data_IF_865244760109
#
_entry.id   IF_865244760109
#
_cell.length_a   1.000
_cell.length_b   1.000
_cell.length_c   1.000
_cell.angle_alpha   90.00
_cell.angle_beta   90.00
_cell.angle_gamma   90.00
#
_symmetry.space_group_name_H-M   'P 1'
#
loop_
_entity.id
_entity.type
_entity.pdbx_description
1 polymer ?
#
# COMPACT_ATOMS: atom_id res chain seq x y z
N UNK A 1 4.69 -18.94 -7.32
CA UNK A 1 3.44 -18.89 -8.15
C UNK A 1 3.26 -17.19 -7.88
N UNK A 2 2.58 -16.15 -8.59
CA UNK A 2 2.52 -14.86 -8.41
C UNK A 2 1.04 -14.85 -7.46
N UNK A 3 1.04 -14.32 -6.47
CA UNK A 3 -0.23 -14.14 -6.23
C UNK A 3 -0.65 -12.13 -6.21
N UNK A 4 -2.14 -12.29 -6.71
CA UNK A 4 -2.88 -11.19 -6.81
C UNK A 4 -3.33 -10.78 -5.82
N UNK A 5 -3.41 -9.61 -5.24
CA UNK A 5 -3.73 -8.54 -4.15
C UNK A 5 -4.52 -7.58 -5.36
N UNK A 6 -6.27 -7.22 -4.84
CA UNK A 6 -6.98 -6.03 -5.00
C UNK A 6 -6.54 -4.80 -4.08
N UNK A 7 -6.75 -3.91 -4.32
CA UNK A 7 -6.53 -2.48 -3.59
C UNK A 7 -7.68 -1.84 -3.21
N UNK A 8 -8.04 -1.67 -2.12
CA UNK A 8 -8.69 -1.43 -1.24
C UNK A 8 -9.06 0.52 -0.79
N UNK A 9 -9.17 1.45 -1.91
CA UNK A 9 -8.73 2.92 -1.69
C UNK A 9 -9.48 3.19 -0.39
N UNK A 10 -9.09 3.11 0.59
CA UNK A 10 -9.85 4.10 1.80
C UNK A 10 -9.98 5.25 1.68
N UNK A 11 -9.39 6.06 0.79
CA UNK A 11 -9.55 7.71 0.46
C UNK A 11 -10.98 8.10 -0.52
N UNK A 12 -11.24 6.82 -1.09
CA UNK A 12 -12.71 7.00 -2.00
C UNK A 12 -13.69 6.46 -1.39
N UNK A 13 -13.65 5.26 -1.08
CA UNK A 13 -14.84 4.59 -0.75
C UNK A 13 -14.96 4.46 1.08
N UNK A 14 -16.32 4.34 1.27
CA UNK A 14 -17.23 4.16 2.92
C UNK A 14 -16.79 3.08 3.10
N UNK A 15 -16.39 2.62 4.65
CA UNK A 15 -16.16 1.18 5.10
C UNK A 15 -17.27 0.23 4.27
N UNK A 16 -18.67 0.59 3.92
CA UNK A 16 -19.45 -0.82 3.58
C UNK A 16 -18.92 -1.44 2.57
N UNK A 17 -18.33 0.09 1.46
CA UNK A 17 -17.86 -0.49 0.15
C UNK A 17 -16.96 -0.72 0.05
N UNK A 18 -16.28 -0.35 0.53
CA UNK A 18 -14.58 -1.42 1.20
C UNK A 18 -14.79 -3.18 1.45
N UNK A 19 -15.35 -3.29 1.92
CA UNK A 19 -15.96 -4.48 2.61
C UNK A 19 -16.86 -4.99 0.88
N UNK A 20 -17.72 -4.62 0.90
CA UNK A 20 -18.54 -5.45 -0.43
C UNK A 20 -17.52 -5.02 -1.58
N UNK A 21 -16.72 -4.13 -2.12
CA UNK A 21 -15.20 -4.66 -2.65
C UNK A 21 -14.26 -5.45 -2.68
N UNK A 22 -14.20 -5.93 -1.45
CA UNK A 22 -13.54 -7.36 -0.53
C UNK A 22 -13.81 -9.10 -0.90
N UNK A 23 -15.38 -8.14 -0.79
CA UNK A 23 -16.23 -9.68 -1.25
C UNK A 23 -16.42 -10.08 -2.62
N UNK A 24 -16.38 -8.83 -3.41
CA UNK A 24 -16.44 -9.22 -4.78
C UNK A 24 -14.94 -9.76 -5.55
N UNK A 25 -13.70 -9.31 -4.64
CA UNK A 25 -12.01 -9.16 -5.42
C UNK A 25 -12.31 -10.99 -4.53
N UNK A 26 -12.76 -11.31 -3.83
CA UNK A 26 -12.75 -12.69 -2.71
C UNK A 26 -13.11 -13.78 -4.61
N UNK A 27 -14.75 -13.41 -4.99
CA UNK A 27 -15.58 -13.81 -5.71
C UNK A 27 -14.35 -13.76 -7.36
N UNK A 28 -14.01 -12.58 -7.41
CA UNK A 28 -13.27 -12.77 -8.46
C UNK A 28 -11.42 -13.37 -8.69
N UNK A 29 -11.43 -14.51 -7.76
CA UNK A 29 -10.41 -15.18 -8.14
C UNK A 29 -8.99 -14.19 -7.41
N UNK A 30 -9.19 -13.29 -6.63
CA UNK A 30 -7.93 -12.45 -6.28
C UNK A 30 -7.29 -12.99 -4.79
N UNK A 31 -6.06 -13.27 -4.25
CA UNK A 31 -5.78 -13.84 -3.86
C UNK A 31 -5.37 -13.12 -2.44
N UNK A 32 -5.49 -12.13 -2.35
CA UNK A 32 -5.21 -11.07 -1.49
C UNK A 32 -6.30 -9.34 -1.67
N UNK A 33 -6.29 -9.04 -0.56
CA UNK A 33 -6.91 -7.61 -0.85
C UNK A 33 -5.60 -6.59 0.13
N UNK A 34 -5.35 -5.46 -0.06
CA UNK A 34 -4.45 -4.36 0.83
C UNK A 34 -5.32 -3.21 0.65
N UNK A 35 -5.68 -2.69 1.61
CA UNK A 35 -5.90 -1.74 2.00
C UNK A 35 -5.24 -0.45 2.42
N UNK A 36 -5.43 0.77 1.92
CA UNK A 36 -4.68 2.26 1.99
C UNK A 36 -5.01 2.90 3.65
N UNK A 37 -4.43 3.77 4.20
CA UNK A 37 -4.72 4.09 5.34
C UNK A 37 -4.24 5.73 5.74
N UNK A 38 -5.42 6.62 5.27
CA UNK A 38 -5.10 7.82 5.45
C UNK A 38 -5.88 8.46 6.82
N UNK A 39 -6.08 9.59 7.16
CA UNK A 39 -6.32 10.14 8.36
C UNK A 39 -7.36 11.42 7.09
N UNK A 40 -6.71 12.05 6.04
CA UNK A 40 -7.23 13.20 4.96
C UNK A 40 -7.27 12.48 3.63
N UNK A 41 -8.29 12.40 3.03
CA UNK A 41 -7.98 12.15 1.39
C UNK A 41 -7.50 12.83 0.82
N UNK A 42 -7.32 12.67 -0.59
CA UNK A 42 -6.53 13.37 -1.61
C UNK A 42 -6.98 14.16 -2.14
N UNK A 43 -8.76 14.89 -1.87
CA UNK A 43 -9.57 15.76 -2.08
C UNK A 43 -10.42 15.62 -1.20
N UNK A 44 -10.82 16.98 -0.86
CA UNK A 44 -12.06 17.12 -0.12
C UNK A 44 -13.24 16.58 -0.61
N UNK A 45 -13.92 16.93 -2.08
CA UNK A 45 -15.41 16.74 -2.80
C UNK A 45 -14.99 14.96 -3.08
N UNK A 46 -15.87 14.18 -2.84
CA UNK A 46 -16.23 12.41 -3.77
C UNK A 46 -15.11 12.14 -3.38
N UNK A 47 -14.35 12.61 -1.92
CA UNK A 47 -13.63 11.03 -0.94
C UNK A 47 -14.10 11.23 0.00
N UNK A 48 -13.49 9.50 0.76
CA UNK A 48 -13.72 9.10 1.92
C UNK A 48 -12.08 9.33 3.03
N UNK A 49 -12.19 8.66 4.15
CA UNK A 49 -11.05 8.19 4.75
C UNK A 49 -11.91 7.84 6.15
N UNK A 50 -11.52 6.33 5.96
CA UNK A 50 -12.02 5.33 7.13
C UNK A 50 -10.85 4.48 8.15
N UNK A 51 -10.83 3.98 9.41
CA UNK A 51 -9.75 4.00 9.68
C UNK A 51 -9.37 2.61 9.58
N UNK A 52 -8.30 2.16 8.34
CA UNK A 52 -8.15 1.32 8.33
C UNK A 52 -8.17 -0.37 8.64
N UNK A 53 -7.18 -0.08 10.14
CA UNK A 53 -7.48 -1.24 11.34
C UNK A 53 -9.05 -1.56 11.49
N UNK A 54 -9.81 -0.51 11.55
CA UNK A 54 -11.17 -1.23 12.05
C UNK A 54 -11.94 -1.95 10.57
N UNK A 55 -11.63 -1.17 9.61
CA UNK A 55 -11.87 -1.82 8.30
C UNK A 55 -11.52 -3.58 8.30
N UNK A 56 -9.84 -3.23 8.58
CA UNK A 56 -9.52 -4.46 8.39
C UNK A 56 -9.60 -6.31 9.05
N UNK A 57 -10.33 -5.58 10.58
CA UNK A 57 -10.97 -6.06 11.58
C UNK A 57 -12.52 -6.69 11.11
N UNK A 58 -12.75 -6.24 10.17
CA UNK A 58 -14.43 -6.56 9.76
C UNK A 58 -13.98 -7.51 8.63
N UNK A 59 -12.81 -7.15 7.90
CA UNK A 59 -12.40 -7.91 6.76
C UNK A 59 -12.32 -9.17 7.41
N UNK A 60 -11.29 -8.94 8.48
CA UNK A 60 -11.33 -11.26 8.94
C UNK A 60 -12.87 -11.93 8.91
N UNK A 61 -13.51 -11.17 8.81
CA UNK A 61 -15.34 -12.12 8.89
C UNK A 61 -15.54 -12.15 7.86
N UNK A 62 -15.65 -11.38 7.11
CA UNK A 62 -16.06 -10.85 5.49
C UNK A 62 -15.42 -12.17 4.84
N UNK A 63 -13.88 -11.92 4.16
CA UNK A 63 -13.10 -13.02 3.53
C UNK A 63 -11.95 -13.50 4.59
N UNK A 64 -12.24 -13.90 5.59
CA UNK A 64 -11.30 -14.92 6.35
C UNK A 64 -9.97 -15.56 5.46
N UNK A 65 -10.15 -16.26 4.29
CA UNK A 65 -9.46 -17.04 3.63
C UNK A 65 -8.54 -15.96 2.60
N UNK A 66 -8.43 -14.82 2.49
CA UNK A 66 -8.26 -13.71 1.77
C UNK A 66 -7.05 -13.52 2.63
N UNK A 67 -5.62 -13.49 1.88
CA UNK A 67 -4.71 -12.49 2.84
C UNK A 67 -5.14 -11.08 2.99
N UNK A 68 -4.45 -10.66 4.25
CA UNK A 68 -5.18 -9.26 4.41
C UNK A 68 -3.95 -8.77 4.24
N UNK A 69 -3.77 -7.32 3.86
CA UNK A 69 -2.60 -6.17 3.73
C UNK A 69 -2.47 -4.72 4.41
N UNK A 70 -1.91 -3.70 4.53
CA UNK A 70 -1.96 -2.38 4.86
C UNK A 70 -0.81 -1.93 3.03
N UNK A 71 -1.58 -1.14 2.82
CA UNK A 71 -0.78 -0.59 0.90
C UNK A 71 -0.69 1.04 1.18
N UNK A 72 -0.05 1.72 2.27
CA UNK A 72 0.30 1.04 3.63
C UNK A 72 0.35 1.82 4.67
N UNK A 73 0.59 1.43 6.10
CA UNK A 73 0.25 2.23 7.20
C UNK A 73 1.76 3.01 7.92
N UNK A 74 1.71 4.01 8.62
CA UNK A 74 2.75 4.92 9.05
C UNK A 74 3.00 4.73 10.41
N UNK A 75 3.94 3.80 11.24
CA UNK A 75 4.02 3.59 12.60
C UNK A 75 5.03 4.21 13.22
N UNK A 76 4.81 6.23 12.89
CA UNK A 76 5.81 6.94 13.28
C UNK A 76 5.37 7.92 14.11
N UNK A 77 4.09 8.24 14.00
CA UNK A 77 3.53 9.94 14.77
C UNK A 77 2.08 9.09 15.42
N UNK A 78 0.89 8.89 14.76
CA UNK A 78 -0.48 8.82 15.26
C UNK A 78 -0.82 7.55 15.43
N UNK A 79 0.08 6.27 15.31
CA UNK A 79 0.14 5.55 16.02
C UNK A 79 1.84 4.87 16.52
N UNK A 80 1.66 4.76 17.51
CA UNK A 80 2.58 4.10 18.39
C UNK A 80 3.56 2.68 17.46
N UNK A 81 4.39 2.41 17.24
CA UNK A 81 4.88 1.22 16.61
C UNK A 81 4.73 -0.01 17.21
N UNK A 82 4.76 -0.15 18.60
CA UNK A 82 3.98 -1.08 19.48
C UNK A 82 2.42 -1.35 19.45
N UNK A 83 1.92 -0.36 19.45
CA UNK A 83 -0.03 -0.34 18.85
C UNK A 83 0.25 -1.29 17.51
N UNK A 84 0.59 -0.56 16.46
CA UNK A 84 0.78 -1.09 15.02
C UNK A 84 1.01 -3.09 14.80
N UNK A 85 2.21 -3.25 16.33
CA UNK A 85 2.16 -4.79 16.25
C UNK A 85 1.24 -5.09 16.84
N UNK A 86 0.66 -4.71 17.96
CA UNK A 86 -0.37 -5.33 18.82
C UNK A 86 -1.70 -5.31 17.44
N UNK A 87 -1.95 -4.23 16.50
CA UNK A 87 -2.56 -4.28 15.69
C UNK A 87 -2.55 -5.81 14.97
N UNK A 88 -1.25 -5.45 13.94
CA UNK A 88 -1.21 -6.80 13.02
C UNK A 88 -1.54 -8.08 13.82
N UNK A 89 -0.54 -8.30 15.01
CA UNK A 89 -1.27 -9.91 15.60
C UNK A 89 -2.52 -9.69 15.77
N UNK A 90 -2.88 -9.05 15.86
CA UNK A 90 -4.52 -8.91 16.60
C UNK A 90 -5.58 -9.49 15.09
N UNK A 91 -5.42 -8.83 13.83
CA UNK A 91 -5.75 -9.44 12.51
C UNK A 91 -4.98 -10.50 12.08
N UNK A 92 -3.59 -11.23 12.42
CA UNK A 92 -3.12 -11.94 11.85
C UNK A 92 -4.30 -13.49 12.97
N UNK A 93 -4.54 -13.17 14.18
CA UNK A 93 -5.05 -14.27 14.84
C UNK A 93 -6.65 -14.12 14.61
N UNK A 94 -7.49 -13.50 13.65
CA UNK A 94 -8.54 -13.36 13.42
C UNK A 94 -8.74 -13.75 11.89
N UNK A 95 -7.71 -14.02 11.29
CA UNK A 95 -7.69 -14.10 10.06
C UNK A 95 -7.45 -15.48 9.86
N UNK A 96 -8.21 -16.05 9.07
CA UNK A 96 -7.67 -17.72 9.00
C UNK A 96 -6.02 -18.08 7.74
N UNK A 97 -6.22 -16.73 6.88
CA UNK A 97 -5.01 -16.58 5.77
C UNK A 97 -3.72 -15.47 6.85
N UNK A 98 -2.78 -15.38 5.32
CA UNK A 98 -1.78 -14.07 6.18
C UNK A 98 -2.21 -12.69 6.09
N UNK A 99 -1.47 -12.19 7.03
CA UNK A 99 -1.67 -10.65 7.27
C UNK A 99 -0.13 -10.13 6.68
N UNK A 100 -0.22 -9.18 5.75
CA UNK A 100 0.84 -8.74 5.49
C UNK A 100 0.99 -6.66 5.89
N UNK A 101 2.14 -6.79 6.72
CA UNK A 101 2.52 -5.61 7.37
C UNK A 101 3.03 -4.81 6.63
N UNK A 102 2.10 -3.80 5.65
CA UNK A 102 2.98 -2.78 4.50
C UNK A 102 2.98 -1.31 5.19
N UNK A 103 4.69 -1.02 5.50
CA UNK A 103 4.27 0.10 6.05
C UNK A 103 5.57 1.15 5.24
N UNK A 104 5.38 2.75 5.49
CA UNK A 104 5.84 3.70 4.77
C UNK A 104 5.97 5.04 5.80
N UNK A 105 6.72 5.97 5.39
CA UNK A 105 7.29 7.32 6.43
C UNK A 105 6.23 8.14 6.11
N UNK A 106 5.23 7.99 5.88
CA UNK A 106 4.07 8.88 6.13
C UNK A 106 3.73 9.81 5.24
N UNK A 107 2.63 10.99 5.15
CA UNK A 107 2.84 11.89 3.97
C UNK A 107 2.34 12.91 4.74
N UNK A 108 2.55 14.44 5.22
CA UNK A 108 1.87 15.29 5.75
C UNK A 108 0.55 15.78 5.63
N UNK A 109 -0.26 15.25 4.41
CA UNK A 109 -1.72 15.11 4.38
C UNK A 109 -2.32 14.39 5.63
N UNK A 110 -1.54 13.53 5.94
CA UNK A 110 -2.48 12.61 7.08
C UNK A 110 -1.81 13.25 8.88
N UNK A 111 -0.43 13.50 8.90
CA UNK A 111 -0.08 13.95 9.59
C UNK A 111 -0.43 15.06 10.48
N UNK A 112 -0.22 16.31 9.45
CA UNK A 112 -0.11 17.57 10.10
C UNK A 112 -1.58 17.83 10.33
N UNK A 113 -2.71 17.54 9.97
CA UNK A 113 -4.29 17.68 10.51
C UNK A 113 -4.02 17.39 12.18
N UNK A 114 -3.33 16.36 12.81
CA UNK A 114 -3.20 15.45 14.11
C UNK A 114 -2.20 16.81 14.70
N UNK A 115 -1.33 17.29 13.70
CA UNK A 115 -0.58 18.77 14.82
C UNK A 115 0.49 18.11 14.76
N UNK A 116 1.20 17.12 14.16
CA UNK A 116 1.96 16.80 14.29
C UNK A 116 3.27 17.28 13.22
N UNK A 117 4.69 17.42 13.47
CA UNK A 117 5.52 17.87 12.20
C UNK A 117 5.83 16.64 10.93
N UNK A 118 5.94 16.78 9.86
CA UNK A 118 6.24 16.28 9.20
C UNK A 118 7.74 16.65 8.33
N UNK A 119 8.52 16.34 9.38
CA UNK A 119 10.17 16.38 9.30
C UNK A 119 10.73 15.76 7.99
N UNK A 120 12.34 16.37 6.75
CA UNK A 120 13.05 16.18 6.14
C UNK A 120 12.51 14.54 6.29
N UNK A 121 12.92 13.74 4.84
CA UNK A 121 12.75 12.14 4.86
C UNK A 121 14.16 11.34 5.61
N UNK A 122 15.49 12.09 6.21
CA UNK A 122 16.51 11.53 6.85
C UNK A 122 15.94 10.98 8.43
N UNK A 123 15.09 11.95 9.15
CA UNK A 123 14.38 11.91 10.25
C UNK A 123 13.46 10.96 9.92
N UNK A 124 12.42 10.92 9.02
CA UNK A 124 11.46 10.03 9.02
C UNK A 124 11.98 8.19 9.01
N UNK A 125 13.34 8.24 7.76
CA UNK A 125 14.16 7.09 7.93
C UNK A 125 14.52 6.57 8.89
N UNK A 126 15.17 7.43 9.74
CA UNK A 126 15.52 7.16 11.50
C UNK A 126 14.28 6.81 12.13
N UNK A 127 13.14 7.53 12.41
CA UNK A 127 11.89 6.95 12.87
C UNK A 127 11.72 5.39 12.61
N UNK A 128 11.94 5.36 11.43
CA UNK A 128 11.74 3.78 10.80
C UNK A 128 12.29 3.13 11.21
N UNK A 129 13.55 3.15 11.13
CA UNK A 129 14.50 2.19 11.96
C UNK A 129 14.02 1.45 13.29
N UNK A 130 13.96 2.89 14.43
CA UNK A 130 13.57 2.07 15.48
C UNK A 130 11.71 1.47 15.68
N UNK A 131 11.16 1.72 14.39
CA UNK A 131 9.75 1.16 14.57
C UNK A 131 9.75 0.11 14.27
N UNK A 132 10.49 -0.26 13.36
CA UNK A 132 11.05 -1.88 12.39
C UNK A 132 11.32 -2.12 13.84
N UNK A 133 12.24 -2.10 14.49
CA UNK A 133 12.72 -2.82 15.50
C UNK A 133 12.00 -3.26 16.46
N UNK A 134 10.89 -2.24 16.92
CA UNK A 134 10.11 -2.27 17.85
C UNK A 134 8.66 -3.14 17.75
N UNK A 135 8.44 -3.26 16.33
CA UNK A 135 7.45 -3.90 15.80
C UNK A 135 7.94 -5.23 15.51
N UNK A 136 9.31 -5.77 15.02
CA UNK A 136 9.83 -7.19 14.90
C UNK A 136 9.72 -7.75 15.87
N UNK A 137 10.51 -7.12 17.41
CA UNK A 137 10.57 -7.89 18.53
C UNK A 137 9.49 -8.21 19.00
N UNK A 138 8.69 -7.18 19.27
CA UNK A 138 7.47 -7.69 19.12
C UNK A 138 6.31 -9.13 18.42
N UNK A 139 6.38 -8.65 17.52
CA UNK A 139 5.57 -9.60 16.94
C UNK A 139 6.26 -11.52 17.47
N UNK A 140 7.57 -11.13 17.52
CA UNK A 140 8.51 -12.49 17.95
C UNK A 140 8.31 -12.69 18.92
N UNK A 141 7.18 -12.00 19.92
CA UNK A 141 6.73 -12.77 21.25
C UNK A 141 7.83 -12.35 22.41
N UNK A 142 8.97 -11.13 22.02
CA UNK A 142 9.57 -10.74 22.70
C UNK A 142 9.34 -9.94 24.38
N UNK A 143 10.01 -9.70 25.20
CA UNK A 143 9.65 -8.79 26.17
C UNK A 143 10.57 -7.75 25.84
N UNK A 144 10.59 -5.92 25.49
CA UNK A 144 11.17 -5.18 24.93
C UNK A 144 11.08 -4.08 25.67
N UNK A 145 12.02 -3.98 26.68
CA UNK A 145 12.82 -2.67 27.17
C UNK A 145 13.97 -1.95 26.14
N UNK A 146 13.52 -0.98 25.63
CA UNK A 146 13.82 0.16 24.19
C UNK A 146 14.14 1.54 24.75
N UNK A 147 15.29 1.99 24.44
CA UNK A 147 15.53 3.39 24.82
C UNK A 147 16.47 4.27 23.54
N UNK A 148 15.20 4.20 22.33
CA UNK A 148 15.79 4.54 21.07
C UNK A 148 15.86 6.74 21.20
N UNK A 149 16.00 7.32 20.23
CA UNK A 149 16.29 8.46 20.06
C UNK A 149 14.60 9.38 19.31
N UNK A 150 13.64 8.13 19.28
CA UNK A 150 12.84 8.59 19.02
C UNK A 150 11.17 7.64 19.39
N UNK A 151 11.89 6.61 20.33
CA UNK A 151 10.62 5.77 20.59
C UNK A 151 11.07 5.11 22.06
N UNK A 152 10.40 4.88 22.94
CA UNK A 152 11.26 4.00 24.40
C UNK A 152 9.68 2.57 24.46
N UNK A 153 10.28 1.93 25.05
CA UNK A 153 9.74 0.79 25.49
C UNK A 153 9.94 0.69 26.84
N UNK A 154 9.36 0.63 28.03
CA UNK A 154 9.55 -0.05 29.21
C UNK A 154 8.47 -2.06 29.80
N UNK A 155 9.49 -2.85 29.28
CA UNK A 155 8.91 -4.29 29.47
C UNK A 155 7.42 -4.60 28.38
N UNK A 156 7.53 -3.76 27.47
CA UNK A 156 6.56 -3.74 26.62
C UNK A 156 6.59 -5.44 25.88
N UNK A 157 5.12 -6.24 26.00
CA UNK A 157 4.93 -7.39 25.41
C UNK A 157 3.79 -7.38 24.69
N UNK A 158 3.83 -8.46 23.59
CA UNK A 158 2.22 -8.77 23.16
C UNK A 158 2.07 -10.58 23.72
N UNK A 159 0.98 -10.07 24.68
CA UNK A 159 0.58 -11.39 25.56
C UNK A 159 -0.64 -11.65 24.32
N UNK A 160 -0.75 -11.46 23.05
CA UNK A 160 -1.55 -12.23 22.03
C UNK A 160 -0.76 -11.90 20.90
N UNK A 161 0.19 -12.79 20.89
CA UNK A 161 1.42 -12.75 19.41
C UNK A 161 0.28 -13.25 18.42
N UNK A 162 1.02 -13.00 17.25
CA UNK A 162 0.09 -13.76 16.17
C UNK A 162 0.42 -14.90 16.27
N UNK A 163 -0.15 -15.69 15.36
CA UNK A 163 -0.35 -17.40 14.89
C UNK A 163 0.82 -17.50 13.97
N UNK A 164 0.58 -16.91 13.11
CA UNK A 164 1.56 -17.25 11.99
C UNK A 164 2.78 -15.83 11.68
N UNK A 165 3.52 -16.13 10.82
CA UNK A 165 4.49 -15.37 10.66
C UNK A 165 4.18 -14.33 9.85
N UNK A 166 3.94 -12.69 10.33
CA UNK A 166 3.42 -11.49 9.77
C UNK A 166 4.50 -10.59 8.87
N UNK A 167 4.86 -11.02 7.54
CA UNK A 167 5.44 -10.33 7.03
C UNK A 167 5.69 -8.59 7.04
N UNK A 168 6.98 -8.26 7.32
CA UNK A 168 6.52 -6.57 6.75
C UNK A 168 7.54 -6.76 5.47
N UNK A 169 6.69 -5.33 5.00
CA UNK A 169 6.82 -4.84 3.93
C UNK A 169 7.24 -3.03 3.78
N UNK A 170 8.29 -2.92 3.47
CA UNK A 170 8.38 -1.11 3.11
C UNK A 170 8.16 -0.76 2.12
N UNK A 171 7.76 0.31 1.76
CA UNK A 171 6.81 1.00 0.47
C UNK A 171 8.47 2.05 0.48
N UNK A 172 8.85 1.26 -0.92
CA UNK A 172 10.21 1.84 -1.19
C UNK A 172 9.65 2.71 -2.57
N UNK A 173 10.67 4.53 -2.73
CA UNK A 173 10.00 4.81 -4.09
C UNK A 173 11.53 5.50 -4.63
N UNK A 174 12.74 5.06 -3.88
CA UNK A 174 14.14 5.57 -4.23
C UNK A 174 15.66 4.06 -3.55
N UNK A 175 16.43 4.67 -3.76
CA UNK A 175 17.58 4.27 -3.31
C UNK A 175 17.49 3.81 -1.87
N UNK A 176 17.60 5.04 -0.92
CA UNK A 176 17.65 5.41 0.33
C UNK A 176 16.37 4.35 1.21
N UNK A 177 15.45 4.27 0.63
CA UNK A 177 14.25 3.73 1.24
C UNK A 177 13.90 1.98 0.69
N UNK A 178 14.85 1.88 -0.30
CA UNK A 178 15.07 0.33 -0.68
C UNK A 178 16.40 -0.17 0.18
N UNK A 179 17.70 0.36 0.40
CA UNK A 179 18.61 -0.10 1.54
C UNK A 179 18.02 -0.23 2.53
N UNK A 180 17.22 0.84 3.26
CA UNK A 180 16.80 0.71 4.78
C UNK A 180 15.41 -0.40 4.30
N UNK A 181 14.55 -1.10 3.46
CA UNK A 181 13.78 -2.41 3.45
C UNK A 181 15.23 -3.37 3.89
N UNK A 182 16.18 -3.70 2.68
CA UNK A 182 17.09 -4.89 2.64
C UNK A 182 17.84 -4.46 4.39
N UNK A 183 17.53 -3.48 4.87
CA UNK A 183 17.95 -4.20 6.21
C UNK A 183 16.94 -4.50 7.57
N UNK A 184 15.81 -4.14 7.33
CA UNK A 184 14.96 -3.88 8.22
C UNK A 184 13.43 -5.09 8.24
N UNK A 185 13.27 -5.46 6.52
CA UNK A 185 12.32 -5.75 6.19
C UNK A 185 12.43 -7.39 5.76
N UNK A 186 11.53 -7.78 5.36
CA UNK A 186 10.89 -9.16 4.53
C UNK A 186 10.97 -8.67 3.01
N UNK A 187 10.74 -7.84 2.60
CA UNK A 187 10.21 -6.81 1.61
C UNK A 187 9.84 -5.53 1.00
N UNK A 188 10.27 -5.56 0.28
CA UNK A 188 9.49 -4.47 -0.98
C UNK A 188 8.17 -3.96 -1.36
N UNK A 189 8.09 -3.22 -1.15
CA UNK A 189 6.94 -2.00 -2.24
C UNK A 189 7.02 -1.31 -3.04
N UNK A 190 6.60 -1.53 -3.91
CA UNK A 190 6.99 -0.73 -5.13
C UNK A 190 5.81 -0.14 -5.83
N UNK A 191 5.36 0.87 -6.18
CA UNK A 191 4.72 1.44 -7.29
C UNK A 191 5.46 1.64 -8.34
N UNK A 192 5.16 0.80 -9.46
CA UNK A 192 5.99 0.37 -10.94
C UNK A 192 5.15 1.42 -11.83
N UNK A 193 5.49 2.29 -12.41
CA UNK A 193 5.06 3.06 -13.57
C UNK A 193 5.72 3.00 -14.94
N UNK A 194 6.86 3.08 -14.35
CA UNK A 194 8.30 2.37 -15.44
C UNK A 194 8.85 1.25 -14.84
N UNK A 195 8.70 -0.20 -15.55
CA UNK A 195 9.61 -1.40 -14.94
C UNK A 195 10.98 -0.90 -15.17
N UNK A 196 11.78 -0.12 -15.80
CA UNK A 196 12.86 0.24 -16.46
C UNK A 196 13.64 0.87 -14.82
N UNK A 197 13.05 1.93 -14.74
CA UNK A 197 13.27 3.32 -13.50
C UNK A 197 12.78 2.63 -12.30
N UNK A 198 11.69 1.70 -12.18
CA UNK A 198 11.85 1.09 -10.49
C UNK A 198 12.56 0.25 -10.48
N UNK A 199 13.16 -0.96 -11.67
CA UNK A 199 14.31 -1.70 -11.69
C UNK A 199 15.63 -0.83 -10.91
N UNK A 200 15.92 0.21 -11.78
CA UNK A 200 17.20 0.91 -11.25
C UNK A 200 17.18 1.98 -9.85
N UNK A 201 15.98 2.51 -9.63
CA UNK A 201 15.85 3.24 -8.04
C UNK A 201 15.77 2.31 -7.38
N UNK A 202 15.37 1.38 -7.39
CA UNK A 202 14.76 0.72 -6.01
C UNK A 202 15.14 -0.91 -6.40
N UNK A 203 14.97 -1.65 -6.90
CA UNK A 203 15.34 -3.08 -7.26
C UNK A 203 16.86 -3.18 -7.05
N UNK A 204 17.76 -2.36 -7.92
CA UNK A 204 19.31 -3.01 -7.94
C UNK A 204 19.87 -2.03 -6.51
N UNK A 205 19.59 -1.30 -5.91
CA UNK A 205 20.00 -0.88 -4.90
C UNK A 205 19.84 -1.23 -3.88
N UNK A 206 18.59 -2.17 -3.60
CA UNK A 206 18.22 -3.37 -2.67
C UNK A 206 18.96 -4.37 -2.70
N UNK A 207 19.12 -4.97 -4.04
CA UNK A 207 19.92 -5.98 -4.23
C UNK A 207 21.23 -6.29 -4.00
N UNK A 208 21.91 -4.53 -3.99
CA UNK A 208 23.29 -4.42 -3.67
C UNK A 208 23.33 -4.49 -2.18
N UNK A 209 22.66 -3.50 -1.54
CA UNK A 209 22.43 -3.59 0.30
C UNK A 209 22.35 -5.23 0.80
N UNK A 210 21.25 -6.01 0.04
CA UNK A 210 21.08 -7.40 0.24
C UNK A 210 22.63 -7.77 0.53
N UNK A 211 23.44 -7.78 -0.96
CA UNK A 211 24.43 -8.48 -0.80
C UNK A 211 25.55 -7.77 0.14
N UNK A 212 25.68 -6.77 0.20
CA UNK A 212 26.69 -6.18 1.24
C UNK A 212 26.14 -6.81 2.95
N UNK A 213 25.11 -7.02 3.14
CA UNK A 213 24.65 -8.12 4.79
C UNK A 213 25.23 -8.82 4.41
N UNK A 214 25.34 -9.58 3.56
CA UNK A 214 24.93 -10.94 3.00
C UNK A 214 24.11 -12.02 3.33
N UNK A 215 23.00 -11.07 2.95
CA UNK A 215 21.66 -11.64 2.99
C UNK A 215 20.88 -12.17 1.58
N UNK A 216 19.53 -13.19 1.65
CA UNK A 216 19.00 -12.88 0.14
C UNK A 216 17.95 -11.64 -0.48
N UNK A 217 17.99 -11.86 -1.11
CA UNK A 217 17.32 -10.76 -2.10
C UNK A 217 16.18 -10.34 -1.94
N UNK A 218 15.12 -9.17 -0.97
CA UNK A 218 13.98 -8.88 -0.71
C UNK A 218 12.97 -9.71 -1.69
N UNK A 219 12.43 -9.92 -1.19
CA UNK A 219 10.62 -10.46 -1.97
C UNK A 219 10.44 -9.05 -2.44
N UNK A 220 9.52 -9.46 -3.51
CA UNK A 220 8.78 -7.90 -4.33
C UNK A 220 7.64 -8.13 -4.24
N UNK A 221 6.69 -6.98 -3.51
CA UNK A 221 5.37 -6.51 -3.93
C UNK A 221 5.00 -5.54 -4.56
N UNK A 222 5.00 -5.56 -5.94
CA UNK A 222 4.36 -4.67 -6.85
C UNK A 222 2.97 -3.94 -6.82
N UNK A 223 2.94 -2.45 -7.11
CA UNK A 223 1.72 -2.22 -7.21
C UNK A 223 2.02 -1.18 -8.88
N UNK A 224 0.45 -1.05 -9.44
CA UNK A 224 0.58 -0.66 -10.29
C UNK A 224 -1.32 -0.08 -10.69
N UNK A 225 -0.92 1.27 -10.75
CA UNK A 225 -2.00 2.26 -11.07
C UNK A 225 -2.71 2.29 -12.20
N UNK A 226 -3.50 2.01 -12.73
CA UNK A 226 -4.62 1.84 -13.78
C UNK A 226 -5.90 2.80 -13.50
N UNK A 227 -6.03 3.45 -14.12
CA UNK A 227 -7.34 4.13 -15.04
C UNK A 227 -8.15 3.23 -15.99
N UNK A 228 -9.07 2.36 -15.41
CA UNK A 228 -9.87 1.92 -16.56
C UNK A 228 -10.89 2.62 -17.48
N UNK A 229 -11.13 3.48 -18.27
CA UNK A 229 -11.58 4.62 -19.01
C UNK A 229 -11.40 3.90 -20.55
N UNK A 230 -12.57 4.24 -21.44
CA UNK A 230 -12.96 3.92 -22.99
C UNK A 230 -12.35 5.26 -23.32
N UNK A 231 -12.95 6.82 -22.52
CA UNK A 231 -12.16 8.23 -22.76
C UNK A 231 -11.85 8.85 -22.04
N UNK A 232 -11.36 9.91 -22.23
CA UNK A 232 -10.89 11.09 -21.31
C UNK A 232 -11.39 11.38 -20.47
N UNK A 233 -12.73 11.77 -20.64
CA UNK A 233 -13.72 12.03 -19.61
C UNK A 233 -14.40 11.40 -18.58
N UNK A 234 -14.14 9.96 -19.35
CA UNK A 234 -14.58 8.32 -17.83
C UNK A 234 -13.48 8.87 -17.70
N UNK A 235 -12.53 8.61 -17.79
CA UNK A 235 -10.71 8.51 -16.98
C UNK A 235 -10.72 9.66 -16.06
N UNK A 236 -10.94 10.75 -16.28
CA UNK A 236 -11.24 12.08 -15.18
C UNK A 236 -12.41 11.73 -14.47
N UNK A 237 -13.06 11.19 -14.62
CA UNK A 237 -14.50 10.94 -13.32
C UNK A 237 -14.23 9.86 -12.69
N UNK A 238 -13.34 8.92 -13.18
CA UNK A 238 -12.81 7.80 -12.83
C UNK A 238 -11.60 8.06 -11.56
N UNK A 239 -10.63 8.87 -12.51
CA UNK A 239 -10.07 9.78 -11.49
C UNK A 239 -10.17 10.75 -10.11
N UNK A 240 -11.26 11.22 -10.12
CA UNK A 240 -11.92 12.54 -9.55
C UNK A 240 -11.00 12.34 -8.36
N UNK A 241 -11.17 11.44 -7.14
CA UNK A 241 -11.03 11.41 -5.87
C UNK A 241 -9.58 10.98 -5.94
N UNK A 242 -8.41 10.91 -6.65
CA UNK A 242 -7.34 10.73 -6.84
C UNK A 242 -6.50 11.80 -7.42
N UNK A 243 -7.18 12.94 -8.25
CA UNK A 243 -6.36 13.64 -8.68
C UNK A 243 -5.88 14.62 -8.03
N UNK A 244 -6.10 14.67 -6.53
CA UNK A 244 -5.22 15.57 -5.48
C UNK A 244 -3.71 14.99 -5.79
N UNK A 245 -3.67 13.70 -5.50
CA UNK A 245 -2.11 12.51 -5.58
C UNK A 245 -1.23 13.33 -6.28
N UNK A 246 -1.54 13.79 -7.95
CA UNK A 246 -0.46 14.46 -8.50
C UNK A 246 -0.08 15.77 -8.58
N UNK A 247 -1.05 16.45 -8.24
CA UNK A 247 -0.73 17.77 -7.62
C UNK A 247 0.22 18.70 -7.33
N UNK A 248 0.30 19.53 -7.35
CA UNK A 248 1.65 20.61 -6.98
C UNK A 248 1.45 20.73 -5.39
N UNK A 249 2.24 20.23 -4.32
CA UNK A 249 2.72 21.11 -3.27
C UNK A 249 2.17 19.74 -2.65
N UNK A 250 1.83 18.30 -3.31
CA UNK A 250 1.37 17.57 -2.50
C UNK A 250 1.86 16.49 -1.21
N UNK A 251 3.03 16.99 -1.09
CA UNK A 251 4.31 16.57 0.28
C UNK A 251 4.42 17.49 1.19
N UNK A 252 3.62 18.66 0.92
CA UNK A 252 3.42 20.03 1.70
C UNK A 252 1.82 19.91 2.55
N UNK A 253 1.32 19.67 1.52
CA UNK A 253 0.00 19.97 2.37
C UNK A 253 -0.96 19.00 3.37
N UNK A 254 -1.59 19.57 3.79
CA UNK A 254 -2.34 19.08 5.12
C UNK A 254 -3.86 19.07 5.01
N UNK A 255 -4.09 19.89 4.05
CA UNK A 255 -5.33 20.33 3.59
C UNK A 255 -6.11 19.80 2.44
N UNK A 256 -6.86 18.67 2.48
CA UNK A 256 -7.20 18.25 0.80
C UNK A 256 -8.08 19.13 0.13
N UNK A 257 -8.36 20.54 0.61
CA UNK A 257 -9.26 21.48 -0.42
C UNK A 257 -7.91 21.86 -0.82
N UNK A 258 -6.51 22.18 -0.70
CA UNK A 258 -5.55 22.66 -1.08
C UNK A 258 -5.61 21.94 -2.54
N UNK A 259 -5.39 20.74 -2.23
CA UNK A 259 -4.69 19.91 -3.46
C UNK A 259 -5.74 19.76 -4.39
N UNK A 260 -7.08 20.06 -4.35
CA UNK A 260 -8.32 19.82 -4.83
C UNK A 260 -8.31 20.69 -5.66
N UNK A 261 -7.90 22.45 -5.29
CA UNK A 261 -8.01 23.59 -5.87
C UNK A 261 -6.44 23.68 -6.86
N UNK A 262 -5.07 22.62 -6.22
CA UNK A 262 -4.20 22.68 -7.25
C UNK A 262 -4.25 22.03 -8.24
N UNK A 263 -5.07 21.07 -7.96
CA UNK A 263 -5.50 19.27 -9.13
C UNK A 263 -6.21 20.39 -10.60
N UNK A 264 -7.31 21.23 -9.85
CA UNK A 264 -8.35 21.74 -11.11
C UNK A 264 -8.09 22.71 -11.51
N UNK A 265 -7.07 23.45 -11.30
CA UNK A 265 -5.75 24.23 -12.17
C UNK A 265 -5.17 23.71 -13.06
N UNK A 266 -5.15 22.44 -12.66
CA UNK A 266 -3.74 22.11 -13.72
C UNK A 266 -4.85 21.50 -15.56
N UNK A 267 -4.35 21.54 -16.60
CA UNK A 267 -4.62 21.46 -17.69
C UNK A 267 -4.93 19.38 -17.47
N UNK A 268 -5.98 18.72 -17.48
CA UNK A 268 -6.81 17.63 -17.26
C UNK A 268 -5.78 16.59 -18.51
N UNK A 269 -5.17 16.50 -19.24
CA UNK A 269 -4.42 16.19 -19.70
C UNK A 269 -2.91 16.02 -18.97
N UNK A 270 -2.62 16.92 -18.39
CA UNK A 270 -1.55 16.62 -17.78
C UNK A 270 -1.27 16.03 -16.70
N UNK A 271 -2.84 16.09 -15.95
CA UNK A 271 -2.58 14.86 -14.51
C UNK A 271 -3.03 13.17 -14.62
N UNK A 272 -3.90 13.14 -16.32
CA UNK A 272 -4.06 11.49 -16.75
C UNK A 272 -3.18 11.15 -17.50
N UNK A 273 -1.94 12.17 -18.04
CA UNK A 273 -0.66 11.30 -18.04
C UNK A 273 0.13 10.99 -17.48
N UNK A 274 0.08 11.27 -16.16
CA UNK A 274 0.70 10.96 -14.70
C UNK A 274 0.01 9.41 -14.51
N UNK A 275 -0.74 8.97 -14.98
CA UNK A 275 -1.50 7.57 -14.72
C UNK A 275 -1.17 6.45 -16.18
N UNK A 276 -1.49 5.39 -15.71
CA UNK A 276 -1.67 4.25 -17.26
C UNK A 276 -3.16 4.02 -17.01
N UNK A 277 -3.16 4.35 -18.40
CA UNK A 277 -4.82 4.82 -19.26
C UNK A 277 -5.06 3.30 -19.95
N UNK A 278 -6.53 2.25 -19.38
CA UNK A 278 -6.77 1.24 -20.43
C UNK A 278 -8.11 1.60 -20.81
N UNK A 279 -8.33 1.18 -22.38
CA UNK A 279 -9.56 1.53 -22.96
C UNK A 279 -10.60 0.02 -23.27
N UNK A 280 -9.98 -1.20 -23.14
CA UNK A 280 -10.37 -2.08 -22.40
C UNK A 280 -9.39 -3.05 -21.61
N UNK A 281 -10.12 -4.73 -21.96
CA UNK A 281 -9.51 -5.65 -21.16
C UNK A 281 -7.78 -6.09 -21.29
N UNK A 282 -7.80 -5.74 -22.72
CA UNK A 282 -6.25 -6.61 -23.16
C UNK A 282 -4.96 -5.37 -23.05
N UNK A 283 -5.65 -3.96 -22.81
CA UNK A 283 -4.75 -2.96 -22.65
C UNK A 283 -4.29 -3.20 -20.97
N UNK A 284 -5.38 -3.39 -19.63
CA UNK A 284 -5.15 -3.56 -18.82
C UNK A 284 -3.91 -5.16 -18.61
N UNK A 285 -4.27 -6.00 -19.49
CA UNK A 285 -3.36 -7.17 -19.42
C UNK A 285 -2.11 -6.69 -20.08
N UNK A 286 -1.50 -5.75 -20.97
CA UNK A 286 -0.28 -5.90 -21.49
C UNK A 286 -0.10 -4.57 -20.28
N UNK A 287 -0.52 -3.94 -19.88
CA UNK A 287 0.06 -3.18 -18.56
C UNK A 287 0.98 -3.86 -17.02
N UNK A 288 0.02 -4.88 -16.69
CA UNK A 288 0.70 -5.48 -15.84
C UNK A 288 1.37 -6.93 -16.03
N UNK A 289 1.05 -7.60 -17.19
CA UNK A 289 2.14 -8.79 -17.81
C UNK A 289 3.63 -8.26 -17.30
N UNK A 290 4.43 -7.34 -17.58
CA UNK A 290 5.82 -6.82 -17.39
C UNK A 290 6.19 -7.57 -15.98
N UNK A 291 4.83 -6.94 -14.93
CA UNK A 291 5.21 -7.18 -13.53
C UNK A 291 5.20 -8.88 -13.32
N UNK A 292 4.34 -9.18 -13.95
CA UNK A 292 4.63 -11.22 -13.86
C UNK A 292 5.99 -11.50 -14.58
N UNK A 293 6.54 -11.30 -15.63
CA UNK A 293 7.09 -11.86 -16.66
C UNK A 293 8.54 -11.22 -16.29
N UNK A 294 8.64 -9.84 -15.83
CA UNK A 294 10.29 -9.49 -15.70
C UNK A 294 10.61 -9.29 -14.07
N UNK A 295 9.71 -8.84 -13.30
CA UNK A 295 10.10 -8.05 -12.40
C UNK A 295 10.20 -9.14 -11.04
N UNK A 296 10.16 -10.48 -11.74
CA UNK A 296 9.85 -11.70 -10.40
C UNK A 296 8.82 -10.95 -8.65
N UNK A 297 7.40 -10.73 -9.69
CA UNK A 297 6.70 -10.20 -8.28
C UNK A 297 6.27 -11.13 -7.37
N UNK A 298 6.31 -11.10 -5.90
CA UNK A 298 5.70 -12.73 -5.36
C UNK A 298 4.15 -12.06 -5.51
N UNK A 299 4.16 -10.61 -5.27
CA UNK A 299 2.64 -10.50 -5.08
C UNK A 299 2.34 -9.19 -6.18
N UNK A 300 1.43 -8.89 -6.75
CA UNK A 300 0.74 -7.98 -7.85
C UNK A 300 -0.25 -7.20 -7.46
N UNK A 301 -0.15 -6.14 -6.66
CA UNK A 301 -1.83 -5.61 -6.27
C UNK A 301 -2.22 -4.93 -8.00
N UNK A 302 -3.12 -5.26 -7.96
CA UNK A 302 -4.00 -4.22 -9.30
C UNK A 302 -4.64 -2.89 -8.39
N UNK A 303 -4.01 -1.79 -8.29
CA UNK A 303 -4.48 -0.48 -8.22
C UNK A 303 -5.09 -0.11 -9.41
N UNK A 304 -6.76 -0.11 -9.28
CA UNK A 304 -7.44 0.29 -10.47
C UNK A 304 -8.38 0.87 -10.03
N UNK A 305 -8.67 1.85 -10.93
CA UNK A 305 -10.19 3.11 -10.70
C UNK A 305 -10.85 3.54 -12.25
N UNK A 306 -12.16 3.02 -12.00
CA UNK A 306 -13.34 3.58 -12.95
C UNK A 306 -14.73 3.81 -12.54
N UNK A 307 -15.27 4.32 -13.50
CA UNK A 307 -16.75 4.82 -13.49
C UNK A 307 -17.59 3.95 -13.13
N UNK A 308 -17.04 2.51 -13.20
CA UNK A 308 -18.11 1.27 -12.49
C UNK A 308 -17.01 0.32 -11.81
N UNK A 309 -16.81 0.16 -10.77
CA UNK A 309 -15.59 -0.66 -9.97
C UNK A 309 -16.47 -1.41 -9.67
N UNK A 310 -17.56 -1.80 -9.59
CA UNK A 310 -18.21 -3.70 -9.53
C UNK A 310 -17.88 -4.18 -10.49
N UNK A 311 -18.47 -3.37 -11.43
CA UNK A 311 -18.25 -3.97 -12.58
C UNK A 311 -16.99 -4.77 -13.08
N UNK A 312 -15.85 -3.65 -12.67
CA UNK A 312 -14.60 -3.64 -13.32
C UNK A 312 -13.53 -4.51 -12.61
N UNK A 313 -14.00 -5.18 -11.14
CA UNK A 313 -13.46 -6.24 -10.18
C UNK A 313 -14.17 -7.30 -11.33
N UNK A 314 -15.62 -7.66 -11.24
CA UNK A 314 -16.18 -8.73 -11.80
C UNK A 314 -15.03 -9.15 -13.27
N UNK A 315 -14.91 -8.35 -14.24
CA UNK A 315 -14.34 -7.95 -15.24
C UNK A 315 -12.62 -8.70 -15.10
N UNK A 316 -12.04 -7.91 -13.54
CA UNK A 316 -10.57 -8.19 -13.42
C UNK A 316 -10.79 -9.79 -13.14
N UNK A 317 -11.68 -10.59 -12.78
CA UNK A 317 -11.69 -11.89 -12.59
C UNK A 317 -11.95 -13.19 -13.60
N UNK A 318 -12.87 -12.18 -14.30
CA UNK A 318 -13.35 -13.09 -15.47
C UNK A 318 -12.18 -13.24 -16.60
N UNK A 319 -11.22 -12.34 -16.70
CA UNK A 319 -10.76 -12.11 -17.71
C UNK A 319 -9.41 -12.36 -17.27
N UNK A 320 -8.64 -11.06 -16.85
CA UNK A 320 -7.64 -10.28 -16.54
C UNK A 320 -6.68 -11.44 -15.79
N UNK A 321 -7.84 -12.07 -14.66
CA UNK A 321 -6.38 -12.44 -13.85
C UNK A 321 -6.43 -14.39 -14.43
N UNK A 322 -7.38 -14.34 -15.16
CA UNK A 322 -7.01 -16.49 -16.10
C UNK A 322 -5.87 -15.64 -17.12
N UNK A 323 -5.90 -14.29 -17.45
CA UNK A 323 -4.70 -14.51 -18.42
C UNK A 323 -3.64 -14.47 -17.82
N UNK A 324 -3.44 -13.57 -16.54
CA UNK A 324 -2.06 -13.30 -16.02
C UNK A 324 -1.88 -14.54 -15.36
N UNK A 325 -2.06 -15.08 -14.75
CA UNK A 325 -2.01 -16.38 -14.00
C UNK A 325 -1.63 -17.59 -15.36
N UNK A 326 -2.03 -17.63 -16.62
CA UNK A 326 -1.68 -18.10 -17.45
C UNK A 326 0.07 -18.05 -18.00
N UNK A 327 0.58 -16.68 -17.20
CA UNK A 327 2.01 -16.51 -17.80
C UNK A 327 3.22 -16.72 -16.78
N UNK A 328 2.98 -17.25 -15.91
CA UNK A 328 3.26 -17.78 -14.36
C UNK A 328 4.32 -18.89 -15.06
#
# INVERSE_FOLDING_TARGET
MVKFSYFLGSEQWQPEEIIKHAELAKNAGFDMVTISEHFHPWVDDQSASNFAWATLGALTSVVPDLDLGTGVTTPLWRMHPAIVAQASATIDRLSNSTFHLGVGTGENLNEGPLGYSFPPYAERAARMKEALFIIRSLLNGEKLDFNGEYYSTDKAKLYSPPNKNVPIWLAAGGPKSAQLASEYTDGLMISVKDPNEAYEKVIEPSNAKSKELNKDNLRIHTYRWTVFAENDEDAWKALGPWRGLRAPGRLEAKDPEVLRKAADSMERSEILNKYSIAGNIKEIIDIYKPLVTEFNSEIITIQITSANQEKTIKSLGDEVLPALKKLQ
#
